data_IF_529775116403
#
_entry.id   IF_529775116403
#
_cell.length_a   1.000
_cell.length_b   1.000
_cell.length_c   1.000
_cell.angle_alpha   90.00
_cell.angle_beta   90.00
_cell.angle_gamma   90.00
#
_symmetry.space_group_name_H-M   'P 1'
#
loop_
_entity.id
_entity.type
_entity.pdbx_description
1 polymer ?
#
# COMPACT_ATOMS: atom_id res chain seq x y z
N UNK A 1 15.23 -21.85 -51.23
CA UNK A 1 14.57 -21.02 -50.64
C UNK A 1 13.27 -21.12 -50.39
N UNK A 2 12.77 -21.19 -49.01
CA UNK A 2 12.00 -20.79 -48.52
C UNK A 2 10.73 -19.26 -48.90
N UNK A 3 9.73 -19.09 -48.86
CA UNK A 3 9.39 -17.83 -48.92
C UNK A 3 8.04 -17.41 -47.48
N UNK A 4 8.97 -16.59 -47.34
CA UNK A 4 8.54 -15.42 -45.91
C UNK A 4 6.86 -15.09 -45.96
N UNK A 5 5.84 -15.68 -45.25
CA UNK A 5 4.37 -15.16 -45.41
C UNK A 5 4.54 -14.26 -44.38
N UNK A 6 4.48 -13.21 -44.52
CA UNK A 6 4.07 -11.47 -44.18
C UNK A 6 2.87 -11.45 -43.39
N UNK A 7 2.79 -11.42 -41.91
CA UNK A 7 1.63 -11.09 -41.15
C UNK A 7 0.88 -9.62 -42.06
N UNK A 8 -0.76 -9.91 -41.70
CA UNK A 8 -1.01 -8.52 -42.37
C UNK A 8 -0.95 -7.61 -41.74
N UNK A 9 -1.28 -5.86 -41.57
CA UNK A 9 -1.25 -5.11 -40.44
C UNK A 9 -2.49 -5.26 -39.52
N UNK A 10 -2.41 -4.74 -38.28
CA UNK A 10 -3.15 -4.66 -37.33
C UNK A 10 -4.38 -4.09 -37.90
N UNK A 11 -5.67 -4.69 -37.34
CA UNK A 11 -6.67 -3.46 -37.57
C UNK A 11 -7.06 -2.64 -37.03
N UNK A 12 -8.07 -1.52 -37.49
CA UNK A 12 -8.64 -0.47 -36.87
C UNK A 12 -9.14 -0.45 -35.75
N UNK A 13 -9.16 0.73 -34.75
CA UNK A 13 -9.58 0.77 -33.47
C UNK A 13 -11.36 0.78 -33.74
N UNK A 14 -11.85 0.08 -32.71
CA UNK A 14 -13.28 -0.46 -32.65
C UNK A 14 -13.93 1.29 -32.38
N UNK A 15 -15.06 1.13 -33.22
CA UNK A 15 -15.85 2.60 -32.12
C UNK A 15 -16.33 2.72 -31.11
N UNK A 16 -16.60 4.30 -30.84
CA UNK A 16 -16.67 4.27 -29.46
C UNK A 16 -18.12 3.55 -28.93
N UNK A 17 -18.23 3.50 -27.82
CA UNK A 17 -19.66 3.15 -27.24
C UNK A 17 -20.98 3.86 -27.08
N UNK A 18 -22.32 3.52 -27.33
CA UNK A 18 -23.24 4.60 -27.61
C UNK A 18 -23.63 5.00 -25.85
N UNK A 19 -23.94 6.15 -25.76
CA UNK A 19 -24.48 7.13 -25.03
C UNK A 19 -25.87 6.22 -24.15
N UNK A 20 -25.51 5.50 -22.54
CA UNK A 20 -26.45 4.84 -21.78
C UNK A 20 -27.39 5.49 -21.62
N UNK A 21 -28.84 5.10 -21.95
CA UNK A 21 -30.13 5.73 -21.35
C UNK A 21 -30.76 5.30 -20.39
N UNK A 22 -31.47 6.46 -20.27
CA UNK A 22 -31.87 6.45 -18.25
C UNK A 22 -32.90 5.66 -18.21
N UNK A 23 -33.13 4.65 -17.17
CA UNK A 23 -34.38 3.89 -16.69
C UNK A 23 -35.44 3.68 -17.06
N UNK A 24 -35.41 2.65 -18.04
CA UNK A 24 -36.65 2.10 -18.35
C UNK A 24 -37.68 1.17 -17.73
N UNK A 25 -39.09 1.59 -17.40
CA UNK A 25 -39.68 0.52 -17.10
C UNK A 25 -40.21 -0.74 -17.59
N UNK A 26 -40.32 -1.75 -16.53
CA UNK A 26 -40.20 -3.38 -18.02
C UNK A 26 -41.25 -3.51 -18.62
N UNK A 27 -42.32 -2.32 -18.71
CA UNK A 27 -42.92 -2.86 -20.18
C UNK A 27 -42.35 -1.62 -21.20
N UNK A 28 -41.65 -0.77 -20.68
CA UNK A 28 -40.92 -0.04 -21.77
C UNK A 28 -39.81 -0.71 -22.69
N UNK A 29 -39.04 -1.82 -21.78
CA UNK A 29 -38.09 -3.17 -22.08
C UNK A 29 -38.70 -3.58 -23.30
N UNK A 30 -40.04 -3.94 -22.80
CA UNK A 30 -40.83 -4.82 -23.92
C UNK A 30 -41.08 -4.32 -25.02
N UNK A 31 -41.05 -3.03 -24.89
CA UNK A 31 -41.60 -1.95 -25.90
C UNK A 31 -40.33 -1.53 -26.77
N UNK A 32 -39.10 -1.71 -26.13
CA UNK A 32 -37.83 -1.33 -26.93
C UNK A 32 -37.39 -2.17 -27.67
N UNK A 33 -36.88 -3.69 -27.21
CA UNK A 33 -36.33 -4.85 -27.82
C UNK A 33 -35.93 -4.91 -29.30
N UNK A 34 -36.88 -3.96 -30.21
CA UNK A 34 -36.76 -4.07 -31.96
C UNK A 34 -35.51 -2.90 -32.00
N UNK A 35 -35.28 -2.41 -30.91
CA UNK A 35 -34.22 -0.91 -31.92
C UNK A 35 -32.61 -1.74 -30.33
N UNK A 36 -32.83 -2.31 -29.39
CA UNK A 36 -31.39 -2.68 -28.60
C UNK A 36 -31.37 -3.78 -29.51
N UNK A 37 -29.41 -3.46 -29.80
CA UNK A 37 -28.80 -4.46 -30.09
C UNK A 37 -28.61 -5.52 -29.53
N UNK A 38 -28.35 -6.66 -29.97
CA UNK A 38 -27.27 -7.56 -28.98
C UNK A 38 -26.36 -7.24 -28.58
N UNK A 39 -26.17 -7.47 -27.13
CA UNK A 39 -25.22 -7.55 -25.77
C UNK A 39 -25.79 -6.43 -25.03
N UNK A 40 -26.86 -5.77 -25.59
CA UNK A 40 -27.28 -4.20 -24.70
C UNK A 40 -27.85 -4.73 -22.99
N UNK A 41 -27.11 -3.94 -22.57
CA UNK A 41 -27.57 -3.89 -21.13
C UNK A 41 -28.36 -2.73 -20.62
N UNK A 42 -29.71 -3.08 -19.77
CA UNK A 42 -30.89 -2.32 -19.57
C UNK A 42 -31.10 -2.74 -18.11
N UNK A 43 -31.17 -1.52 -17.21
CA UNK A 43 -31.33 -1.90 -15.44
C UNK A 43 -32.76 -1.24 -15.45
N UNK A 44 -33.51 -2.10 -14.93
CA UNK A 44 -34.71 -1.97 -14.73
C UNK A 44 -35.09 -1.82 -12.74
N UNK A 45 -35.59 -0.43 -12.43
CA UNK A 45 -35.95 0.11 -10.64
C UNK A 45 -36.41 -0.39 -10.16
N UNK A 46 -38.06 -0.79 -10.69
CA UNK A 46 -39.30 -0.91 -10.33
C UNK A 46 -39.37 -2.16 -9.70
N UNK A 47 -38.83 -3.05 -9.68
CA UNK A 47 -38.41 -4.31 -8.84
C UNK A 47 -37.49 -4.55 -7.77
N UNK A 48 -37.00 -3.78 -7.44
CA UNK A 48 -35.73 -3.75 -6.44
C UNK A 48 -34.32 -3.73 -7.03
N UNK A 49 -34.13 -3.18 -8.45
CA UNK A 49 -33.05 -3.17 -9.21
C UNK A 49 -32.65 -4.55 -9.79
N UNK A 50 -33.22 -4.46 -11.13
CA UNK A 50 -32.79 -5.88 -12.08
C UNK A 50 -32.33 -5.22 -13.38
N UNK A 51 -30.98 -6.65 -13.50
CA UNK A 51 -30.45 -5.92 -14.69
C UNK A 51 -30.78 -6.95 -15.52
N UNK A 52 -31.00 -7.17 -17.30
CA UNK A 52 -31.34 -7.47 -18.47
C UNK A 52 -30.03 -7.45 -19.00
N UNK A 53 -30.07 -8.48 -20.04
CA UNK A 53 -29.31 -8.46 -21.47
C UNK A 53 -29.95 -8.72 -22.65
N UNK A 54 -30.02 -8.07 -23.61
CA UNK A 54 -30.42 -8.42 -24.84
C UNK A 54 -29.38 -9.55 -25.51
N UNK A 55 -30.02 -10.63 -25.48
CA UNK A 55 -29.74 -12.16 -26.20
C UNK A 55 -30.96 -12.34 -27.22
N UNK A 56 -30.47 -13.25 -28.50
CA UNK A 56 -31.11 -13.75 -29.46
C UNK A 56 -32.39 -13.90 -29.57
N UNK A 57 -33.17 -14.76 -28.73
CA UNK A 57 -34.30 -14.82 -28.26
C UNK A 57 -35.32 -13.56 -27.21
N UNK A 58 -34.33 -12.68 -27.20
CA UNK A 58 -35.55 -11.85 -26.49
C UNK A 58 -34.69 -11.02 -25.10
N UNK A 59 -34.99 -10.29 -23.98
CA UNK A 59 -34.05 -10.07 -23.13
C UNK A 59 -34.40 -11.22 -21.89
N UNK A 60 -32.90 -11.12 -21.21
CA UNK A 60 -32.79 -12.00 -20.19
C UNK A 60 -31.65 -11.72 -18.97
N UNK A 61 -33.25 -12.05 -18.09
CA UNK A 61 -32.40 -11.38 -16.27
C UNK A 61 -31.31 -12.06 -16.58
N UNK A 62 -30.28 -11.02 -15.70
CA UNK A 62 -29.10 -11.14 -15.07
C UNK A 62 -28.95 -11.75 -13.49
N UNK A 63 -28.95 -12.93 -12.89
CA UNK A 63 -28.98 -12.78 -11.40
C UNK A 63 -27.99 -12.20 -10.74
N UNK A 64 -28.47 -11.13 -10.15
CA UNK A 64 -27.37 -10.07 -9.66
C UNK A 64 -27.22 -10.72 -7.49
N UNK A 65 -25.92 -10.57 -7.19
CA UNK A 65 -25.92 -10.78 -6.31
C UNK A 65 -26.77 -9.50 -5.13
N UNK A 66 -26.01 -9.98 -4.05
CA UNK A 66 -26.50 -8.82 -2.80
C UNK A 66 -26.39 -7.67 -3.79
N UNK A 67 -27.13 -6.84 -3.10
CA UNK A 67 -27.23 -5.06 -2.83
C UNK A 67 -25.43 -4.76 -2.16
N UNK A 68 -24.88 -4.38 -2.59
CA UNK A 68 -24.02 -3.48 -1.99
C UNK A 68 -24.81 -2.34 -1.73
N UNK A 69 -24.49 -1.80 0.21
CA UNK A 69 -25.38 -0.99 0.81
C UNK A 69 -24.57 -0.05 0.80
N UNK A 70 -24.88 1.42 -0.13
CA UNK A 70 -23.78 2.12 0.42
C UNK A 70 -24.32 2.99 1.58
N UNK A 71 -22.86 3.24 2.05
CA UNK A 71 -23.36 3.37 4.15
C UNK A 71 -24.19 5.12 3.83
N UNK A 72 -25.28 4.77 4.83
CA UNK A 72 -25.82 6.04 5.17
C UNK A 72 -24.96 7.20 5.73
N UNK A 73 -24.86 8.40 5.26
CA UNK A 73 -24.50 10.03 5.79
C UNK A 73 -24.90 9.82 7.50
N UNK A 74 -24.65 9.64 8.55
CA UNK A 74 -24.77 9.95 9.53
C UNK A 74 -23.46 9.06 10.75
N UNK A 75 -23.35 10.10 11.38
CA UNK A 75 -22.12 10.15 12.42
C UNK A 75 -22.27 9.61 13.75
N UNK A 76 -21.20 8.35 13.95
CA UNK A 76 -20.97 7.65 15.47
C UNK A 76 -21.22 6.52 15.95
N UNK A 77 -19.96 5.48 16.28
CA UNK A 77 -20.36 4.81 17.11
C UNK A 77 -20.58 3.59 16.99
N UNK A 78 -19.51 2.41 16.84
CA UNK A 78 -19.59 0.94 17.36
C UNK A 78 -20.35 0.13 17.25
N UNK A 79 -19.25 -0.91 16.82
CA UNK A 79 -19.61 -2.32 16.89
C UNK A 79 -19.88 -3.06 15.57
N UNK A 80 -18.63 -3.81 15.12
CA UNK A 80 -18.69 -5.20 14.91
C UNK A 80 -19.32 -5.62 13.38
N UNK A 81 -19.14 -5.73 12.27
CA UNK A 81 -19.41 -6.30 11.27
C UNK A 81 -17.67 -6.67 10.32
N UNK A 82 -16.70 -7.37 10.72
CA UNK A 82 -15.78 -7.73 10.00
C UNK A 82 -16.47 -7.95 8.72
N UNK A 83 -16.42 -7.27 7.56
CA UNK A 83 -16.46 -8.50 6.39
C UNK A 83 -15.32 -9.38 6.45
N UNK A 84 -15.72 -10.59 6.04
CA UNK A 84 -15.03 -12.27 5.72
C UNK A 84 -13.16 -11.66 5.59
N UNK A 85 -12.14 -11.88 6.42
CA UNK A 85 -10.39 -11.72 5.75
C UNK A 85 -10.71 -12.45 4.42
N UNK A 86 -10.73 -12.03 3.23
CA UNK A 86 -9.92 -11.99 2.34
C UNK A 86 -8.69 -11.33 3.36
N UNK A 87 -7.43 -12.45 3.16
CA UNK A 87 -6.15 -11.61 3.23
C UNK A 87 -6.28 -10.06 3.13
N UNK A 88 -6.12 -8.72 3.91
CA UNK A 88 -5.88 -7.80 2.61
C UNK A 88 -4.49 -7.61 2.80
N UNK A 89 -3.78 -8.06 1.82
CA UNK A 89 -2.49 -7.90 0.98
C UNK A 89 -1.91 -6.20 2.02
N UNK A 90 -1.28 -6.90 2.96
CA UNK A 90 -0.63 -5.73 3.70
C UNK A 90 0.46 -5.46 3.85
N UNK A 91 1.36 -4.01 4.06
CA UNK A 91 2.76 -3.88 4.72
C UNK A 91 3.08 -3.44 6.12
N UNK A 92 3.52 -4.30 6.52
CA UNK A 92 3.98 -4.43 7.88
C UNK A 92 5.38 -3.46 8.05
N UNK A 93 4.98 -2.40 8.69
CA UNK A 93 5.97 -1.26 9.42
C UNK A 93 6.44 -1.83 11.17
N UNK A 94 7.39 -2.10 11.26
CA UNK A 94 8.02 -2.53 12.50
C UNK A 94 9.39 -2.12 12.53
N UNK A 95 9.89 -1.93 14.06
CA UNK A 95 11.29 -1.38 14.45
C UNK A 95 12.18 -2.19 14.39
N UNK A 96 13.39 -2.31 14.67
CA UNK A 96 14.51 -2.85 15.10
C UNK A 96 14.51 -2.84 16.68
N UNK A 97 14.13 -3.76 17.95
CA UNK A 97 14.26 -4.67 19.06
C UNK A 97 15.47 -3.33 19.93
N UNK A 98 16.55 -2.81 19.28
CA UNK A 98 17.19 -1.53 19.79
C UNK A 98 17.80 -0.56 19.21
N UNK A 99 17.86 0.26 19.13
CA UNK A 99 18.31 1.91 18.67
C UNK A 99 19.49 1.75 18.07
N UNK A 100 19.93 2.10 16.92
CA UNK A 100 21.21 1.96 16.06
C UNK A 100 21.91 3.57 15.87
N UNK A 101 23.23 3.76 16.10
CA UNK A 101 23.77 4.24 15.35
C UNK A 101 23.99 4.76 13.67
N UNK A 102 24.74 5.63 13.55
CA UNK A 102 24.87 5.83 12.16
C UNK A 102 25.56 4.34 11.45
N UNK A 103 26.65 4.10 12.19
CA UNK A 103 27.26 3.02 11.15
C UNK A 103 26.27 1.31 11.79
N UNK A 104 25.79 1.35 10.63
CA UNK A 104 25.32 -0.14 10.62
C UNK A 104 25.32 -0.62 9.50
N UNK A 105 26.70 -0.73 9.66
CA UNK A 105 27.64 -1.57 8.68
C UNK A 105 27.21 -1.51 6.70
N UNK A 106 26.70 -0.03 6.76
CA UNK A 106 26.07 -0.06 5.82
C UNK A 106 24.76 -0.89 5.21
N UNK A 107 24.04 -0.38 4.37
CA UNK A 107 22.10 -0.66 4.32
C UNK A 107 22.65 -1.79 4.15
N UNK A 108 23.07 -2.72 3.43
CA UNK A 108 23.40 -4.23 3.81
C UNK A 108 23.16 -4.90 5.16
N UNK A 109 23.80 -3.82 6.13
CA UNK A 109 23.78 -4.42 7.73
C UNK A 109 22.55 -4.41 8.75
N UNK A 110 22.16 -2.99 8.04
CA UNK A 110 20.51 -2.74 8.51
C UNK A 110 19.64 -3.89 7.95
N UNK A 111 19.40 -4.11 6.46
CA UNK A 111 18.23 -4.73 5.96
C UNK A 111 18.74 -5.95 6.48
N UNK A 112 19.97 -6.55 7.04
CA UNK A 112 20.34 -8.46 7.65
C UNK A 112 20.07 -7.99 9.30
N UNK A 113 19.67 -6.71 9.82
CA UNK A 113 18.95 -6.83 10.91
C UNK A 113 17.84 -6.84 10.96
N UNK A 114 16.83 -6.36 9.87
CA UNK A 114 15.48 -6.79 9.82
C UNK A 114 15.36 -8.36 9.62
N UNK A 115 15.30 -8.38 8.21
CA UNK A 115 15.40 -9.61 8.40
C UNK A 115 16.41 -10.72 9.60
N UNK A 116 16.84 -10.84 10.34
CA UNK A 116 17.16 -11.31 11.00
C UNK A 116 16.17 -11.83 12.79
N UNK A 117 15.53 -10.19 13.07
CA UNK A 117 14.81 -10.25 13.68
C UNK A 117 13.65 -10.61 13.85
N UNK A 118 13.12 -10.21 12.16
CA UNK A 118 11.56 -10.72 11.75
C UNK A 118 11.81 -12.36 11.92
N UNK A 119 12.82 -12.99 11.49
CA UNK A 119 12.87 -14.73 11.53
C UNK A 119 12.85 -15.24 12.78
N UNK A 120 13.73 -14.15 13.87
CA UNK A 120 13.42 -14.71 15.05
C UNK A 120 12.12 -14.39 16.08
N UNK A 121 10.97 -13.92 14.86
CA UNK A 121 9.86 -14.03 15.70
C UNK A 121 8.84 -14.54 14.77
N UNK A 122 9.45 -15.16 13.85
CA UNK A 122 8.98 -16.50 13.28
C UNK A 122 7.95 -15.79 11.80
N UNK A 123 8.59 -14.51 11.59
CA UNK A 123 7.57 -13.97 10.72
C UNK A 123 8.43 -14.48 8.97
N UNK A 124 7.40 -14.60 8.48
CA UNK A 124 7.83 -15.06 7.14
C UNK A 124 8.35 -14.24 5.85
N UNK A 125 7.74 -13.03 6.02
CA UNK A 125 7.60 -12.21 4.87
C UNK A 125 9.56 -11.38 5.18
N UNK A 126 9.49 -10.65 3.86
CA UNK A 126 10.58 -10.05 3.86
C UNK A 126 10.65 -8.97 4.20
N UNK A 127 11.66 -8.30 5.28
CA UNK A 127 11.73 -7.25 5.60
C UNK A 127 13.12 -6.45 4.90
N UNK A 128 12.77 -5.32 4.85
CA UNK A 128 13.93 -4.07 4.48
C UNK A 128 14.27 -2.90 5.31
N UNK A 129 15.43 -1.95 5.52
CA UNK A 129 15.49 -1.53 6.57
C UNK A 129 14.63 -0.15 5.73
N UNK A 130 13.99 0.71 6.82
CA UNK A 130 13.28 1.90 6.14
C UNK A 130 14.04 2.71 6.17
N UNK A 131 15.05 2.47 5.41
CA UNK A 131 16.55 4.16 5.29
C UNK A 131 16.54 4.27 3.28
N UNK A 132 16.89 5.48 3.24
CA UNK A 132 17.51 5.88 1.96
C UNK A 132 19.15 4.91 2.06
N UNK A 133 19.53 4.89 0.40
CA UNK A 133 21.03 4.04 0.72
C UNK A 133 21.85 4.82 -0.24
N UNK A 134 22.91 4.54 -0.92
CA UNK A 134 23.94 5.48 -1.66
C UNK A 134 22.94 5.04 -3.43
N UNK A 135 22.47 3.82 -3.69
CA UNK A 135 21.62 3.64 -4.96
C UNK A 135 20.10 3.51 -4.72
N UNK A 136 19.67 3.81 -3.58
CA UNK A 136 18.27 3.63 -3.51
C UNK A 136 17.25 4.86 -2.87
N UNK A 137 16.20 5.30 -3.08
CA UNK A 137 15.68 6.36 -2.56
C UNK A 137 14.38 5.57 -2.03
N UNK A 138 14.28 5.92 -0.47
CA UNK A 138 13.14 5.26 0.30
C UNK A 138 12.29 5.04 -0.10
N UNK A 139 11.59 5.88 -0.82
CA UNK A 139 10.12 5.59 -1.54
C UNK A 139 10.14 4.57 -2.72
N UNK A 140 10.85 3.52 -2.60
CA UNK A 140 11.77 2.92 -4.15
C UNK A 140 11.49 1.73 -3.13
N UNK A 141 11.79 1.68 -1.96
CA UNK A 141 12.32 -0.17 -1.13
C UNK A 141 10.93 -1.08 -1.53
N UNK A 142 9.63 -0.62 -1.79
CA UNK A 142 8.53 -1.38 -1.90
C UNK A 142 8.09 -1.66 -3.03
N UNK A 143 7.72 -2.91 -3.72
CA UNK A 143 7.82 -2.85 -5.03
C UNK A 143 6.64 -2.00 -5.77
N UNK A 144 6.77 -1.90 -7.30
CA UNK A 144 6.04 -0.83 -7.67
C UNK A 144 4.26 -0.98 -7.57
N UNK A 145 4.42 -2.49 -7.81
CA UNK A 145 2.98 -2.63 -7.64
C UNK A 145 2.26 -3.08 -6.25
N UNK A 146 3.11 -2.90 -5.41
CA UNK A 146 2.49 -3.31 -3.79
C UNK A 146 2.68 -1.52 -3.69
N UNK A 147 2.45 -0.67 -4.16
CA UNK A 147 2.89 0.67 -3.87
C UNK A 147 1.67 1.70 -3.32
N UNK A 148 0.85 1.67 -4.28
CA UNK A 148 -0.43 2.57 -4.71
C UNK A 148 -1.72 1.59 -3.67
N UNK A 149 -2.01 0.80 -3.41
CA UNK A 149 -2.72 -0.17 -3.32
C UNK A 149 -3.30 -1.25 -2.18
N UNK A 150 -1.36 -1.08 -0.91
CA UNK A 150 -1.16 -2.12 0.06
C UNK A 150 -1.30 -1.46 1.13
N UNK A 151 -2.12 -1.69 1.98
CA UNK A 151 -1.82 -0.30 3.68
C UNK A 151 -0.98 -0.49 4.23
N UNK A 152 -0.39 0.48 4.64
CA UNK A 152 1.27 0.10 5.85
C UNK A 152 0.33 0.07 7.26
N UNK A 153 0.94 -1.02 7.80
CA UNK A 153 0.33 -1.49 9.29
C UNK A 153 1.26 -1.40 10.28
N UNK A 154 1.20 -1.66 11.47
CA UNK A 154 1.99 -2.18 12.18
C UNK A 154 2.38 -3.59 12.52
N UNK A 155 3.09 -3.96 13.27
CA UNK A 155 2.97 -5.53 13.86
C UNK A 155 1.87 -6.48 14.29
N UNK A 156 0.89 -5.38 14.48
CA UNK A 156 -0.67 -5.90 15.22
C UNK A 156 -1.64 -5.88 13.95
N UNK A 157 -1.60 -5.42 12.85
CA UNK A 157 -2.38 -5.12 11.70
C UNK A 157 -2.68 -3.80 11.87
N UNK A 158 -2.27 -3.00 12.95
CA UNK A 158 -3.26 -1.71 13.42
C UNK A 158 -2.81 -0.92 11.76
N UNK A 159 -3.65 0.06 11.46
CA UNK A 159 -3.48 0.58 10.44
C UNK A 159 -2.85 1.65 10.54
N UNK A 160 -1.60 2.13 9.78
CA UNK A 160 -0.51 3.86 9.93
C UNK A 160 -0.82 4.30 8.78
N UNK A 161 -0.66 3.82 7.61
CA UNK A 161 -1.08 4.54 6.04
C UNK A 161 -2.14 3.92 5.23
N UNK A 162 -2.74 4.53 4.69
CA UNK A 162 -3.65 4.07 3.67
C UNK A 162 -2.88 3.00 2.60
N UNK A 163 -1.84 3.69 2.11
CA UNK A 163 -0.69 3.23 1.43
C UNK A 163 0.84 3.28 1.44
N UNK A 164 1.71 2.56 0.67
CA UNK A 164 3.17 2.74 0.72
C UNK A 164 3.14 4.48 0.15
N UNK A 165 2.31 4.99 -0.78
CA UNK A 165 2.86 6.40 -1.59
C UNK A 165 2.59 7.34 -0.74
N UNK A 166 1.16 7.55 -0.01
CA UNK A 166 0.62 8.09 0.86
C UNK A 166 1.88 8.62 2.43
N UNK A 167 2.72 7.67 2.63
CA UNK A 167 3.88 8.23 3.36
C UNK A 167 4.90 9.70 2.45
N UNK A 168 5.13 9.55 1.06
CA UNK A 168 5.74 10.15 0.29
C UNK A 168 5.00 11.52 0.06
N UNK A 169 3.91 11.84 0.12
CA UNK A 169 2.91 12.65 -0.81
C UNK A 169 3.72 14.08 -0.36
N UNK A 170 4.80 14.69 0.21
CA UNK A 170 5.42 15.69 0.72
C UNK A 170 4.60 15.97 1.84
N UNK A 171 4.36 15.57 2.57
CA UNK A 171 3.73 15.85 4.34
C UNK A 171 4.49 15.29 4.90
N UNK A 172 5.63 14.86 4.68
CA UNK A 172 6.65 14.31 5.88
C UNK A 172 5.71 12.93 6.52
N UNK A 173 4.82 11.97 5.64
CA UNK A 173 4.63 10.98 6.18
C UNK A 173 3.31 11.59 7.55
N UNK A 174 2.64 11.61 7.44
CA UNK A 174 1.77 12.66 8.71
C UNK A 174 1.44 11.33 9.17
N UNK A 175 0.96 10.84 10.67
CA UNK A 175 0.57 9.59 10.67
C UNK A 175 -0.42 9.81 12.35
N UNK A 176 -0.91 9.31 12.65
CA UNK A 176 -2.40 8.89 14.01
C UNK A 176 -1.26 8.62 15.10
N UNK A 177 -0.48 9.82 16.24
CA UNK A 177 0.30 9.01 16.94
C UNK A 177 -0.52 8.33 18.27
N UNK A 178 -1.45 8.22 18.19
CA UNK A 178 -2.81 7.17 18.73
C UNK A 178 -2.22 5.32 18.50
N UNK A 179 -1.53 5.55 17.28
CA UNK A 179 -1.47 4.30 16.85
C UNK A 179 -0.02 3.64 17.26
N UNK A 180 0.28 2.32 17.84
CA UNK A 180 1.50 2.49 18.46
C UNK A 180 2.42 2.04 17.00
N UNK A 181 3.71 2.07 17.15
CA UNK A 181 4.77 1.35 16.45
C UNK A 181 5.24 0.64 17.17
N UNK A 182 5.44 -1.01 16.83
CA UNK A 182 5.97 -1.97 17.50
C UNK A 182 7.25 -2.22 16.89
N UNK A 183 8.15 -2.80 18.24
CA UNK A 183 9.51 -3.14 17.61
C UNK A 183 9.10 -5.23 17.27
N UNK A 184 9.84 -5.75 16.51
CA UNK A 184 9.64 -6.84 16.22
C UNK A 184 9.41 -7.70 17.53
N UNK A 185 10.47 -7.50 18.60
CA UNK A 185 9.78 -8.31 20.22
C UNK A 185 8.56 -8.17 20.44
N UNK A 186 7.93 -6.71 20.28
CA UNK A 186 6.53 -6.44 20.67
C UNK A 186 6.51 -5.61 21.51
N UNK A 187 7.51 -4.41 22.17
CA UNK A 187 7.46 -2.84 22.60
C UNK A 187 6.71 -1.85 21.70
N UNK A 188 6.01 -1.21 22.56
CA UNK A 188 5.35 -0.17 21.68
C UNK A 188 6.75 1.01 21.95
N UNK A 189 7.52 1.90 20.74
CA UNK A 189 8.32 2.36 20.44
C UNK A 189 8.09 3.89 21.14
N UNK A 190 6.94 4.30 20.96
CA UNK A 190 5.92 5.23 21.28
C UNK A 190 6.05 5.57 22.61
N UNK A 191 6.00 4.95 23.64
CA UNK A 191 5.47 4.54 24.99
C UNK A 191 6.90 4.23 26.02
N UNK A 192 8.13 3.52 25.63
CA UNK A 192 9.16 3.14 25.97
C UNK A 192 9.92 4.36 26.50
N UNK A 193 10.89 3.91 27.56
CA UNK A 193 12.13 4.94 28.76
C UNK A 193 12.12 6.13 27.82
N UNK A 194 13.11 5.92 27.23
CA UNK A 194 13.48 6.98 26.12
C UNK A 194 12.92 8.57 25.99
N UNK A 195 13.44 9.29 26.34
CA UNK A 195 13.16 10.55 26.14
C UNK A 195 12.57 11.07 24.77
N UNK A 196 13.51 10.64 23.76
CA UNK A 196 12.96 11.32 22.53
C UNK A 196 12.90 9.79 21.82
N UNK A 197 12.02 10.23 20.52
CA UNK A 197 11.50 8.98 19.92
C UNK A 197 11.86 9.20 18.34
N UNK A 198 13.70 9.60 18.34
CA UNK A 198 13.82 9.31 16.64
C UNK A 198 13.88 8.78 15.97
N UNK A 199 13.48 8.59 14.58
CA UNK A 199 13.90 7.22 14.08
C UNK A 199 14.73 7.74 12.67
N UNK A 200 16.00 7.12 12.49
CA UNK A 200 16.71 7.28 11.14
C UNK A 200 15.70 7.01 9.52
N UNK A 201 16.29 7.94 8.96
CA UNK A 201 15.54 7.65 7.48
C UNK A 201 16.44 7.97 5.85
N UNK A 202 17.44 9.20 6.72
CA UNK A 202 18.24 9.44 5.47
C UNK A 202 17.19 10.13 4.33
N UNK A 203 16.14 10.76 4.14
CA UNK A 203 15.49 11.05 2.78
C UNK A 203 14.74 12.48 3.01
N UNK A 204 14.58 12.77 2.14
CA UNK A 204 13.79 13.74 2.19
C UNK A 204 12.64 13.63 2.31
N UNK A 205 11.77 14.87 2.14
CA UNK A 205 9.62 14.33 2.95
C UNK A 205 9.69 13.94 1.61
N UNK A 206 9.29 13.92 0.52
CA UNK A 206 9.17 12.73 -0.73
C UNK A 206 10.24 11.49 -0.91
N UNK A 207 11.02 11.06 0.47
CA UNK A 207 11.40 9.97 -0.05
C UNK A 207 12.93 9.97 -0.67
N UNK A 208 13.42 11.14 -1.37
CA UNK A 208 14.35 10.98 -2.07
C UNK A 208 15.66 10.88 -1.23
N UNK A 209 16.66 10.18 -1.30
CA UNK A 209 18.34 10.04 -0.56
C UNK A 209 18.74 11.66 -0.61
N UNK A 210 18.83 11.63 0.55
CA UNK A 210 20.19 12.73 0.87
C UNK A 210 21.40 12.47 1.06
N UNK A 211 22.37 12.63 0.33
CA UNK A 211 23.49 12.07 0.11
C UNK A 211 24.63 12.95 1.53
N UNK A 212 24.13 14.02 1.48
CA UNK A 212 24.58 14.91 2.80
C UNK A 212 24.14 14.31 3.92
N UNK A 213 23.63 13.87 4.16
CA UNK A 213 22.76 13.70 5.60
C UNK A 213 22.13 12.20 5.79
N UNK A 214 23.03 10.78 5.15
CA UNK A 214 22.16 9.61 5.60
C UNK A 214 23.67 8.80 6.10
N UNK A 215 24.51 9.45 7.05
CA UNK A 215 25.66 8.90 8.03
C UNK A 215 26.92 7.81 6.49
N UNK A 216 26.99 8.52 5.32
CA UNK A 216 28.07 7.75 4.33
C UNK A 216 27.13 6.60 4.40
N UNK A 217 26.08 6.73 3.25
CA UNK A 217 25.42 5.76 3.66
C UNK A 217 25.36 4.42 4.67
N UNK A 218 25.49 4.88 5.68
CA UNK A 218 25.30 4.11 7.19
C UNK A 218 26.34 3.58 7.57
N UNK A 219 27.74 3.85 7.15
CA UNK A 219 28.95 3.64 7.91
C UNK A 219 29.61 4.40 8.77
N UNK A 220 29.38 5.02 9.13
CA UNK A 220 30.01 6.11 10.03
C UNK A 220 28.88 6.48 11.22
N UNK A 221 29.39 6.41 12.31
CA UNK A 221 29.15 6.79 13.61
C UNK A 221 29.84 7.87 13.91
N UNK A 222 30.27 8.46 13.34
CA UNK A 222 30.85 9.76 13.68
C UNK A 222 30.17 10.83 14.09
N UNK A 223 30.69 11.88 14.91
CA UNK A 223 30.02 13.16 15.72
C UNK A 223 29.86 14.12 14.57
N UNK A 224 31.16 14.54 14.13
CA UNK A 224 31.11 15.13 13.05
C UNK A 224 30.14 15.31 11.44
N UNK A 225 29.79 13.90 11.55
CA UNK A 225 29.06 13.64 10.32
C UNK A 225 27.49 13.27 10.80
N UNK A 226 26.63 13.76 9.62
CA UNK A 226 24.99 13.54 9.94
C UNK A 226 24.32 12.76 9.41
N UNK A 227 22.85 12.40 9.88
CA UNK A 227 22.17 11.21 9.37
C UNK A 227 20.79 12.40 9.48
N UNK A 228 19.75 12.42 8.37
CA UNK A 228 18.45 12.56 8.28
C UNK A 228 17.84 11.68 9.38
N UNK A 229 17.04 12.16 10.24
CA UNK A 229 15.81 11.31 11.12
C UNK A 229 14.67 12.68 12.00
N UNK A 230 13.56 11.85 12.12
CA UNK A 230 11.92 12.20 12.47
C UNK A 230 11.86 11.98 13.84
N UNK A 231 11.22 13.11 14.18
CA UNK A 231 11.09 13.05 15.90
C UNK A 231 9.53 12.40 15.86
N UNK A 232 9.37 11.09 16.08
CA UNK A 232 8.29 10.65 16.26
C UNK A 232 6.82 11.25 16.52
N UNK A 233 7.09 12.04 17.93
CA UNK A 233 6.21 12.80 18.74
C UNK A 233 5.52 13.41 17.64
N UNK A 234 6.16 14.37 16.81
CA UNK A 234 5.45 15.25 15.31
C UNK A 234 4.50 14.64 14.82
N UNK A 235 4.35 12.86 15.01
CA UNK A 235 3.04 12.67 14.20
C UNK A 235 4.02 12.58 12.84
N UNK A 236 5.08 12.48 12.40
CA UNK A 236 5.77 12.28 11.34
C UNK A 236 7.01 11.31 11.28
N UNK A 237 6.98 10.66 10.16
CA UNK A 237 7.38 9.32 9.94
C UNK A 237 8.98 10.18 9.08
N UNK A 238 9.02 11.19 8.01
CA UNK A 238 9.94 12.03 7.34
C UNK A 238 10.46 13.40 7.66
N UNK A 239 9.72 13.26 9.31
CA UNK A 239 10.07 14.99 9.86
C UNK A 239 11.97 14.89 9.43
N UNK A 240 12.10 16.61 9.16
CA UNK A 240 13.47 16.55 8.36
C UNK A 240 14.28 16.97 9.67
N UNK A 241 14.70 16.36 10.51
CA UNK A 241 15.79 16.65 11.94
C UNK A 241 17.31 16.31 11.66
N UNK A 242 18.09 16.82 11.43
CA UNK A 242 19.95 17.15 11.19
C UNK A 242 20.22 16.28 12.68
N UNK A 243 20.82 14.84 12.96
CA UNK A 243 21.33 14.44 13.81
C UNK A 243 22.70 14.24 13.47
N UNK A 244 23.52 14.24 14.17
CA UNK A 244 24.57 13.50 14.57
C UNK A 244 25.16 11.61 14.26
N UNK A 245 25.82 11.59 13.69
CA UNK A 245 25.62 9.76 13.01
C UNK A 245 25.95 9.07 14.64
N UNK A 246 26.77 9.25 15.54
CA UNK A 246 27.07 8.86 17.02
C UNK A 246 25.88 8.86 17.66
N UNK A 247 24.59 9.16 17.81
CA UNK A 247 23.25 9.39 18.20
C UNK A 247 22.96 7.67 18.09
N UNK A 248 21.92 7.13 18.99
CA UNK A 248 21.33 5.48 18.78
C UNK A 248 19.44 6.24 18.54
N UNK A 249 19.12 5.68 17.55
CA UNK A 249 17.92 6.18 16.69
C UNK A 249 16.97 4.80 16.34
N UNK A 250 15.88 5.17 16.46
CA UNK A 250 15.51 4.06 15.91
C UNK A 250 15.15 3.29 14.44
N UNK A 251 15.39 2.30 14.13
CA UNK A 251 15.42 1.99 12.81
C UNK A 251 14.28 0.81 12.39
N UNK A 252 13.76 1.34 11.36
CA UNK A 252 12.59 0.69 11.21
C UNK A 252 12.53 -0.05 10.13
N UNK A 253 11.90 -1.08 9.87
CA UNK A 253 12.10 -2.15 8.82
C UNK A 253 10.46 -2.65 8.67
N UNK A 254 9.98 -2.58 6.81
CA UNK A 254 8.72 -2.31 5.88
C UNK A 254 9.33 -3.92 5.10
N UNK A 255 8.15 -4.76 5.32
CA UNK A 255 7.83 -5.94 4.19
C UNK A 255 7.85 -4.92 2.75
N UNK A 256 8.71 -5.18 2.57
CA UNK A 256 9.15 -5.04 0.60
C UNK A 256 8.45 -5.77 -0.07
N UNK A 257 7.93 -7.11 -0.02
CA UNK A 257 7.06 -7.96 -0.81
C UNK A 257 6.06 -8.83 -0.52
N UNK A 258 4.70 -7.93 -0.77
CA UNK A 258 3.94 -9.37 -0.73
C UNK A 258 3.93 -10.24 -1.52
N UNK A 259 4.17 -11.90 -0.21
CA UNK A 259 3.98 -13.03 -1.40
C UNK A 259 2.56 -13.59 -1.01
N UNK A 260 1.41 -12.99 -1.63
CA UNK A 260 0.35 -13.32 -1.56
C UNK A 260 0.43 -15.28 -2.14
N UNK A 261 -0.12 -15.77 -1.26
CA UNK A 261 -0.50 -16.92 -1.19
C UNK A 261 -0.98 -17.76 -2.64
N UNK A 262 0.46 -17.64 -3.79
CA UNK A 262 0.35 -18.62 -5.38
C UNK A 262 -0.35 -20.00 -4.46
N UNK A 263 -1.77 -19.96 -4.84
CA UNK A 263 -2.33 -21.52 -4.78
C UNK A 263 -1.79 -22.27 -5.58
N UNK A 264 -1.00 -23.19 -5.66
CA UNK A 264 -0.38 -24.05 -6.40
C UNK A 264 -1.46 -24.57 -7.06
N UNK A 265 -1.85 -23.85 -8.51
CA UNK A 265 -2.68 -24.73 -9.72
C UNK A 265 -1.60 -26.13 -9.88
N UNK A 266 -2.04 -26.98 -9.24
CA UNK A 266 -1.61 -28.69 -9.85
C UNK A 266 -2.83 -28.77 -10.82
#
# INVERSE_FOLDING_TARGET
>A
FPAVSIPGPPGPPGPPGSPGYANPTLHALSRESYRAAEGTIAYVSDRGGELYVRARDGWRKVQLGGLIQLPPEGPSSSALSHPLFSSLSQLHLVALNAPLKGDMRGIRGADFQCYQQARAMGLTATYRAFLSSHLQDLATIVRKADRTDMPVVNLRGEMLFDSWMSIFSGNGGVFNTGTPIYSFDGRNIMTDSAPEKLIWHGSTAAGIRLTSNYCEAWRTADLAVTGQAALLQTGRLLGQHTRSCSNHYIVLCIENTYVGNTHKKN
#
